data_IF_165227064025
#
_entry.id   IF_165227064025
#
_cell.length_a   1.000
_cell.length_b   1.000
_cell.length_c   1.000
_cell.angle_alpha   90.00
_cell.angle_beta   90.00
_cell.angle_gamma   90.00
#
_symmetry.space_group_name_H-M   'P 1'
#
loop_
_entity.id
_entity.type
_entity.pdbx_description
1 polymer ?
#
# COMPACT_ATOMS: atom_id res chain seq x y z
N UNK A 1 -5.36 13.39 28.12
CA UNK A 1 -6.26 11.81 27.39
C UNK A 1 -7.45 12.04 27.91
N UNK A 2 -8.20 13.31 27.55
CA UNK A 2 -9.50 13.17 27.94
C UNK A 2 -10.43 14.23 26.71
N UNK A 3 -9.66 15.26 26.03
CA UNK A 3 -10.35 16.29 25.62
C UNK A 3 -10.61 15.49 24.33
N UNK A 4 -10.17 13.85 23.90
CA UNK A 4 -10.22 13.98 22.06
C UNK A 4 -11.50 13.06 22.14
N UNK A 5 -12.43 12.67 23.03
CA UNK A 5 -13.69 12.36 22.78
C UNK A 5 -15.02 12.93 22.85
N UNK A 6 -14.96 14.19 23.08
CA UNK A 6 -16.23 15.05 23.36
C UNK A 6 -16.56 16.28 22.08
N UNK A 7 -15.81 16.62 20.91
CA UNK A 7 -15.91 16.58 19.82
C UNK A 7 -16.89 16.45 18.88
N UNK A 8 -16.57 15.05 18.77
CA UNK A 8 -17.42 14.47 18.09
C UNK A 8 -18.87 14.52 17.25
N UNK A 9 -19.55 15.97 18.40
CA UNK A 9 -20.86 15.80 17.46
C UNK A 9 -21.57 17.01 16.82
N UNK A 10 -20.46 18.50 17.22
CA UNK A 10 -21.18 20.01 16.91
C UNK A 10 -20.17 20.57 16.32
N UNK A 11 -19.08 20.06 15.92
CA UNK A 11 -17.83 20.67 15.31
C UNK A 11 -18.34 20.92 13.97
N UNK A 12 -18.22 22.90 13.31
CA UNK A 12 -18.80 22.77 11.71
C UNK A 12 -17.37 22.40 11.06
N UNK A 13 -17.59 22.58 9.76
CA UNK A 13 -16.72 21.69 9.24
C UNK A 13 -15.13 22.75 8.66
N UNK A 14 -15.41 23.52 8.81
CA UNK A 14 -14.53 25.06 8.95
C UNK A 14 -13.88 24.98 10.38
N UNK A 15 -14.28 24.33 11.85
CA UNK A 15 -13.58 23.73 12.54
C UNK A 15 -12.58 22.95 12.53
N UNK A 16 -13.10 21.84 11.62
CA UNK A 16 -12.55 20.78 11.62
C UNK A 16 -11.44 20.88 10.37
N UNK A 17 -11.35 21.46 9.69
CA UNK A 17 -10.43 21.95 8.73
C UNK A 17 -9.39 22.71 9.92
N UNK A 18 -9.50 23.50 10.52
CA UNK A 18 -9.08 24.20 10.98
C UNK A 18 -7.97 23.86 12.64
N UNK A 19 -8.82 22.66 13.07
CA UNK A 19 -8.18 21.46 14.06
C UNK A 19 -7.07 20.94 13.49
N UNK A 20 -7.59 20.27 12.33
CA UNK A 20 -6.56 19.42 11.52
C UNK A 20 -5.39 20.10 11.09
N UNK A 21 -5.67 21.20 10.33
CA UNK A 21 -4.68 22.90 10.02
C UNK A 21 -3.32 22.89 11.30
N UNK A 22 -3.93 22.87 12.11
CA UNK A 22 -3.06 23.01 13.31
C UNK A 22 -2.42 22.33 13.51
N UNK A 23 -2.48 20.69 13.64
CA UNK A 23 -1.61 19.76 14.47
C UNK A 23 -0.45 19.60 12.76
N UNK A 24 -0.69 20.59 11.86
CA UNK A 24 0.38 20.33 11.01
C UNK A 24 1.51 21.44 10.85
N UNK A 25 2.20 21.19 12.10
CA UNK A 25 3.03 22.63 12.60
C UNK A 25 4.71 22.18 12.31
N UNK A 26 5.01 21.02 11.11
CA UNK A 26 6.30 21.08 11.25
C UNK A 26 6.58 20.72 9.67
N UNK A 27 7.48 20.80 9.79
CA UNK A 27 7.99 20.72 7.77
C UNK A 27 7.30 21.17 6.96
N UNK A 28 7.10 20.78 5.84
CA UNK A 28 6.89 20.67 4.44
C UNK A 28 5.26 20.92 4.84
N UNK A 29 4.55 20.03 5.98
CA UNK A 29 3.21 20.22 6.26
C UNK A 29 2.69 21.53 7.07
N UNK A 30 3.79 22.40 7.47
CA UNK A 30 3.42 23.42 8.04
C UNK A 30 3.24 24.80 6.98
N UNK A 31 3.71 24.44 6.17
CA UNK A 31 4.65 25.64 4.60
C UNK A 31 3.08 25.21 3.85
N UNK A 32 2.59 24.08 3.58
CA UNK A 32 1.39 23.66 3.04
C UNK A 32 -0.03 23.84 3.50
N UNK A 33 -0.09 23.85 5.09
CA UNK A 33 -1.31 23.94 6.34
C UNK A 33 -1.41 25.69 5.80
N UNK A 34 -0.65 26.52 5.98
CA UNK A 34 -0.39 28.41 5.94
C UNK A 34 -0.83 28.88 4.47
N UNK A 35 -0.42 27.81 3.39
CA UNK A 35 -0.99 28.44 2.08
C UNK A 35 -1.95 27.27 1.56
N UNK A 36 -2.63 26.79 2.00
CA UNK A 36 -3.86 26.32 1.76
C UNK A 36 -5.11 26.95 2.53
N UNK A 37 -4.27 27.50 3.95
CA UNK A 37 -5.58 28.14 4.43
C UNK A 37 -5.63 29.56 4.12
N UNK A 38 -4.53 30.23 3.65
CA UNK A 38 -4.37 31.35 2.54
C UNK A 38 -5.36 31.65 1.44
N UNK A 39 -5.22 30.53 0.73
CA UNK A 39 -6.45 30.28 -0.50
C UNK A 39 -7.76 30.07 -0.32
N UNK A 40 -7.80 29.57 0.68
CA UNK A 40 -9.52 28.84 0.83
C UNK A 40 -10.07 30.18 1.79
N UNK A 41 -9.67 31.42 2.54
CA UNK A 41 -9.55 32.32 3.24
C UNK A 41 -9.80 33.32 1.85
N UNK A 42 -9.02 33.55 0.71
CA UNK A 42 -9.03 34.55 -0.27
C UNK A 42 -10.60 34.35 -1.08
N UNK A 43 -10.70 32.64 -1.15
CA UNK A 43 -11.89 32.47 -1.77
C UNK A 43 -13.24 32.37 -1.22
N UNK A 44 -13.19 32.23 0.24
CA UNK A 44 -14.45 32.84 0.96
C UNK A 44 -14.60 34.49 0.90
N UNK A 45 -13.74 35.20 1.46
CA UNK A 45 -13.80 36.32 1.01
C UNK A 45 -14.30 37.04 0.03
N UNK A 46 -13.75 36.73 -1.48
CA UNK A 46 -13.94 37.03 -3.00
C UNK A 46 -15.77 36.62 -3.06
N UNK A 47 -15.34 34.73 -2.79
CA UNK A 47 -16.57 34.26 -3.78
C UNK A 47 -17.71 34.23 -2.87
N UNK A 48 -17.64 34.41 -1.13
CA UNK A 48 -18.71 34.01 -0.71
C UNK A 48 -18.36 32.21 -0.33
N UNK A 49 -17.73 31.41 -1.10
CA UNK A 49 -17.53 30.42 -0.70
C UNK A 49 -17.29 29.99 0.39
N UNK A 50 -17.75 28.77 1.41
CA UNK A 50 -18.04 28.12 2.38
C UNK A 50 -16.31 27.14 2.24
N UNK A 51 -15.76 27.01 3.44
CA UNK A 51 -15.09 25.70 3.66
C UNK A 51 -15.40 25.00 3.34
N UNK A 52 -15.33 23.80 2.40
CA UNK A 52 -15.43 22.28 2.08
C UNK A 52 -14.91 21.06 2.79
N UNK A 53 -15.36 20.52 3.35
CA UNK A 53 -14.45 18.90 4.20
C UNK A 53 -14.06 18.57 3.50
N UNK A 54 -14.42 17.84 2.35
CA UNK A 54 -14.69 16.86 1.26
C UNK A 54 -13.20 17.92 0.20
N UNK A 55 -13.44 18.69 -0.65
CA UNK A 55 -12.35 19.65 -1.04
C UNK A 55 -10.72 19.46 -0.22
N UNK A 56 -11.17 19.66 1.15
CA UNK A 56 -9.96 19.79 2.29
C UNK A 56 -9.34 18.19 1.51
N UNK A 57 -9.87 17.34 2.04
CA UNK A 57 -9.62 15.66 2.07
C UNK A 57 -9.00 15.42 1.24
N UNK A 58 -9.46 15.78 -0.19
CA UNK A 58 -9.23 15.39 -1.46
C UNK A 58 -7.88 16.66 -1.69
N UNK A 59 -7.48 17.84 -1.61
CA UNK A 59 -6.27 18.61 -1.19
C UNK A 59 -5.42 17.79 -0.61
N UNK A 60 -5.83 17.52 0.26
CA UNK A 60 -4.49 16.85 1.60
C UNK A 60 -4.25 15.64 0.50
N UNK A 61 -5.10 14.78 0.20
CA UNK A 61 -4.57 13.46 -0.43
C UNK A 61 -3.96 13.08 -1.51
N UNK A 62 -4.10 14.68 -2.63
CA UNK A 62 -3.12 14.78 -3.80
C UNK A 62 -2.07 15.62 -3.12
N UNK A 63 -1.73 16.14 -2.37
CA UNK A 63 -0.66 16.86 -1.86
C UNK A 63 0.58 15.94 -0.46
N UNK A 64 0.09 15.00 -0.56
CA UNK A 64 0.68 14.32 1.06
C UNK A 64 0.46 12.73 -0.07
N UNK A 65 -0.25 12.90 -0.92
CA UNK A 65 0.02 11.23 -1.52
C UNK A 65 0.98 10.87 -1.94
N UNK A 66 2.00 9.72 -1.41
CA UNK A 66 3.35 9.46 -1.69
C UNK A 66 3.68 9.33 -3.09
N UNK A 67 4.23 10.44 -4.11
CA UNK A 67 4.34 10.49 -5.11
C UNK A 67 4.50 8.98 -6.00
N UNK A 68 5.01 8.10 -5.48
CA UNK A 68 4.76 6.75 -6.53
C UNK A 68 4.47 5.78 -5.20
N UNK A 69 3.29 5.74 -4.79
CA UNK A 69 3.10 4.21 -3.87
C UNK A 69 3.04 3.03 -5.03
N UNK A 70 2.43 3.08 -6.02
CA UNK A 70 2.78 1.98 -6.96
C UNK A 70 4.23 1.64 -7.27
N UNK A 71 5.09 2.52 -7.55
CA UNK A 71 6.45 1.84 -7.55
C UNK A 71 7.08 1.83 -6.13
N UNK A 72 6.92 2.39 -5.71
CA UNK A 72 7.35 1.70 -3.97
C UNK A 72 7.13 0.59 -3.68
N UNK A 73 5.53 0.42 -3.99
CA UNK A 73 5.14 -1.22 -3.78
C UNK A 73 5.34 -1.96 -4.86
N UNK A 74 6.19 -1.69 -6.25
CA UNK A 74 7.11 -2.62 -6.88
C UNK A 74 8.06 -2.42 -6.35
N UNK A 75 9.07 -1.92 -5.74
CA UNK A 75 9.94 -1.80 -5.61
C UNK A 75 10.33 -2.84 -3.91
N UNK A 76 9.25 -2.55 -3.24
CA UNK A 76 9.22 -3.66 -2.04
C UNK A 76 8.96 -5.14 -2.12
N UNK A 77 8.09 -5.21 -3.40
CA UNK A 77 7.99 -6.11 -4.52
C UNK A 77 8.85 -7.11 -4.81
N UNK A 78 10.05 -6.53 -5.19
CA UNK A 78 11.32 -6.85 -5.93
C UNK A 78 12.34 -7.08 -4.75
N UNK A 79 12.02 -6.06 -3.78
CA UNK A 79 13.03 -6.32 -2.48
C UNK A 79 12.65 -7.26 -1.37
N UNK A 80 11.03 -7.49 -1.18
CA UNK A 80 11.07 -8.53 -0.11
C UNK A 80 11.92 -9.75 -0.37
N UNK A 81 12.23 -10.07 0.83
CA UNK A 81 12.83 -11.38 0.69
C UNK A 81 12.06 -12.47 1.84
N UNK A 82 12.13 -13.57 1.49
CA UNK A 82 11.68 -14.74 2.87
C UNK A 82 12.33 -14.99 4.00
N UNK A 83 13.95 -14.97 3.64
CA UNK A 83 14.68 -15.25 5.23
C UNK A 83 14.45 -16.19 5.65
N UNK A 84 14.77 -15.72 6.83
CA UNK A 84 13.67 -16.87 8.27
C UNK A 84 12.43 -16.63 8.48
N UNK A 85 11.88 -15.82 8.05
CA UNK A 85 9.93 -16.15 8.13
C UNK A 85 9.41 -16.83 7.32
N UNK A 86 8.61 -17.46 8.25
CA UNK A 86 7.44 -18.48 8.01
C UNK A 86 6.87 -18.27 6.37
N UNK A 87 7.02 -19.70 5.42
CA UNK A 87 6.58 -18.92 4.39
C UNK A 87 5.09 -18.83 4.19
N UNK A 88 4.62 -19.40 4.94
CA UNK A 88 3.01 -18.40 4.99
C UNK A 88 2.81 -17.03 5.36
N UNK A 89 3.45 -16.70 5.93
CA UNK A 89 3.82 -14.91 6.41
C UNK A 89 4.61 -14.14 5.05
N UNK A 90 5.56 -14.53 4.63
CA UNK A 90 6.09 -14.26 3.21
C UNK A 90 4.97 -14.42 2.34
N UNK A 91 4.40 -15.22 2.06
CA UNK A 91 2.90 -15.21 0.71
C UNK A 91 2.26 -14.43 0.94
N UNK A 92 1.71 -14.19 2.38
CA UNK A 92 0.68 -13.10 2.70
C UNK A 92 1.45 -11.85 2.26
N UNK A 93 2.61 -11.25 2.76
CA UNK A 93 3.21 -10.40 2.76
C UNK A 93 3.59 -9.93 0.68
N UNK A 94 3.65 -11.18 0.28
CA UNK A 94 4.05 -11.35 -1.12
C UNK A 94 2.19 -10.62 -1.43
N UNK A 95 1.23 -11.19 -1.33
CA UNK A 95 0.05 -11.24 -1.88
C UNK A 95 0.01 -9.63 -1.69
N UNK A 96 0.06 -9.34 -0.68
CA UNK A 96 -0.74 -8.07 -0.11
C UNK A 96 0.43 -6.84 -0.89
N UNK A 97 1.52 -6.81 -0.79
CA UNK A 97 2.68 -5.71 -2.10
C UNK A 97 2.17 -6.14 -3.37
N UNK A 98 1.89 -7.13 -4.28
CA UNK A 98 1.09 -7.39 -5.51
C UNK A 98 0.38 -6.53 -5.54
N UNK A 99 -1.23 -6.70 -4.77
CA UNK A 99 -2.40 -5.79 -4.57
C UNK A 99 -2.07 -4.08 -4.66
N UNK A 100 -1.06 -3.43 -3.67
CA UNK A 100 -0.16 -2.78 -3.64
C UNK A 100 0.48 -2.10 -5.16
N UNK A 101 0.85 -3.21 -5.56
CA UNK A 101 1.88 -2.42 -7.00
C UNK A 101 0.74 -2.77 -8.41
N UNK A 102 -0.84 -3.11 -8.57
CA UNK A 102 -1.78 -3.17 -9.17
C UNK A 102 -1.52 -4.43 -9.64
N UNK A 103 -1.31 -5.43 -9.16
CA UNK A 103 -1.40 -6.29 -9.83
C UNK A 103 -2.99 -7.72 -9.08
N UNK A 104 -3.94 -6.93 -8.79
CA UNK A 104 -4.81 -7.42 -7.99
C UNK A 104 -5.77 -8.39 -8.27
N UNK A 105 -5.84 -8.61 -9.69
CA UNK A 105 -6.11 -9.66 -10.27
C UNK A 105 -5.21 -10.46 -11.74
N UNK A 106 -4.25 -11.26 -11.20
CA UNK A 106 -3.24 -11.77 -12.80
C UNK A 106 -3.85 -13.39 -13.08
N UNK A 107 -4.11 -13.06 -14.39
CA UNK A 107 -4.65 -14.00 -15.45
C UNK A 107 -2.82 -14.99 -15.27
N UNK A 108 -3.37 -16.72 -15.27
CA UNK A 108 -2.39 -17.15 -15.52
C UNK A 108 -2.29 -17.06 -17.30
N UNK A 109 -0.90 -17.88 -17.68
CA UNK A 109 -0.29 -17.43 -18.93
C UNK A 109 -0.16 -16.19 -19.43
N UNK A 110 0.54 -15.23 -18.51
CA UNK A 110 0.66 -13.97 -19.29
C UNK A 110 2.00 -13.24 -18.51
N UNK A 111 2.56 -12.87 -19.36
CA UNK A 111 3.29 -11.85 -18.85
C UNK A 111 3.78 -11.29 -17.45
N UNK A 112 2.67 -10.58 -16.78
CA UNK A 112 2.42 -10.70 -15.05
C UNK A 112 2.56 -11.65 -14.57
N UNK A 113 2.00 -12.46 -15.04
CA UNK A 113 2.24 -14.26 -14.41
C UNK A 113 3.66 -14.59 -14.00
N UNK A 114 4.11 -14.59 -15.37
CA UNK A 114 5.63 -15.20 -15.41
C UNK A 114 6.57 -14.43 -14.78
N UNK A 115 6.66 -13.19 -14.56
CA UNK A 115 7.40 -11.82 -13.79
C UNK A 115 6.97 -11.86 -12.33
N UNK A 116 5.81 -12.40 -12.05
CA UNK A 116 5.80 -12.69 -10.41
C UNK A 116 6.53 -13.89 -9.95
N UNK A 117 6.35 -14.76 -11.17
CA UNK A 117 6.91 -16.68 -10.52
C UNK A 117 8.77 -15.76 -10.54
N UNK A 118 9.06 -15.25 -11.57
CA UNK A 118 10.58 -15.14 -11.33
C UNK A 118 10.31 -14.25 -10.14
N UNK A 119 9.75 -13.14 -9.56
CA UNK A 119 10.14 -12.08 -8.23
C UNK A 119 9.62 -13.40 -7.58
N UNK A 120 8.95 -14.10 -7.03
CA UNK A 120 8.34 -15.28 -6.30
C UNK A 120 9.73 -16.23 -6.12
N UNK A 121 10.55 -16.84 -7.07
CA UNK A 121 11.77 -17.78 -6.86
C UNK A 121 13.01 -17.22 -7.20
N UNK A 122 13.20 -15.66 -6.71
CA UNK A 122 14.55 -15.13 -6.32
C UNK A 122 14.58 -14.51 -4.95
N UNK A 123 12.74 -14.60 -4.43
CA UNK A 123 12.70 -13.91 -2.89
C UNK A 123 12.32 -15.11 -1.76
N UNK A 124 11.83 -16.19 -2.48
CA UNK A 124 11.67 -17.07 -1.44
C UNK A 124 13.06 -18.14 -1.49
N UNK A 125 12.92 -18.92 -0.06
CA UNK A 125 13.63 -19.71 0.58
C UNK A 125 14.12 -20.76 -0.87
N UNK A 126 15.72 -20.95 -1.07
CA UNK A 126 15.73 -21.33 -2.27
C UNK A 126 15.47 -22.61 -2.07
N UNK A 127 15.64 -23.32 -0.58
CA UNK A 127 15.16 -24.99 -0.76
C UNK A 127 13.73 -25.15 -1.02
N UNK A 128 12.86 -24.44 0.08
CA UNK A 128 11.27 -24.21 -1.05
C UNK A 128 10.60 -24.11 -2.24
N UNK A 129 11.93 -23.38 -2.87
CA UNK A 129 11.24 -23.14 -4.43
C UNK A 129 11.77 -24.34 -5.35
N UNK A 130 13.05 -24.95 -4.57
CA UNK A 130 13.82 -26.08 -5.13
C UNK A 130 12.53 -26.94 -5.28
N UNK A 131 11.91 -27.59 -4.01
CA UNK A 131 11.03 -28.67 -3.72
C UNK A 131 9.39 -28.47 -4.29
N UNK A 132 9.14 -27.16 -5.18
CA UNK A 132 8.12 -26.63 -5.44
C UNK A 132 8.61 -27.38 -7.33
N UNK A 133 10.06 -26.45 -7.68
CA UNK A 133 10.05 -26.66 -8.75
C UNK A 133 10.44 -28.23 -9.45
N UNK A 134 10.43 -29.74 -8.75
CA UNK A 134 10.99 -31.18 -8.29
C UNK A 134 9.08 -31.38 -8.73
N UNK A 135 8.26 -30.82 -8.67
CA UNK A 135 7.16 -31.29 -8.40
C UNK A 135 6.05 -30.91 -9.35
N UNK A 136 6.28 -32.15 -10.02
CA UNK A 136 5.17 -32.35 -11.42
C UNK A 136 4.85 -30.87 -12.76
N UNK A 137 6.14 -30.75 -13.91
CA UNK A 137 6.18 -29.79 -14.74
C UNK A 137 5.92 -28.20 -14.05
N UNK A 138 6.40 -28.50 -12.76
CA UNK A 138 6.27 -26.85 -12.26
C UNK A 138 7.44 -26.11 -12.48
N UNK A 139 8.49 -26.38 -12.78
CA UNK A 139 9.87 -26.00 -13.79
C UNK A 139 9.20 -24.93 -14.83
N UNK A 140 8.31 -25.08 -15.45
CA UNK A 140 8.01 -24.51 -16.72
C UNK A 140 6.56 -24.02 -16.45
N UNK A 141 5.81 -24.42 -15.16
CA UNK A 141 4.67 -23.39 -14.72
C UNK A 141 4.77 -22.09 -15.67
N UNK A 142 3.64 -21.53 -15.99
CA UNK A 142 3.24 -20.20 -16.03
C UNK A 142 1.69 -19.91 -15.16
N UNK A 143 1.57 -21.17 -14.58
CA UNK A 143 0.48 -20.91 -13.60
C UNK A 143 0.82 -19.94 -12.03
N UNK A 144 0.61 -19.08 -12.10
CA UNK A 144 0.97 -18.26 -10.80
C UNK A 144 0.43 -18.70 -9.37
N UNK A 145 -1.07 -18.89 -9.12
CA UNK A 145 -1.95 -19.83 -8.53
C UNK A 145 -1.49 -20.68 -8.17
N UNK A 146 -0.97 -21.49 -8.61
CA UNK A 146 -0.56 -23.09 -8.56
C UNK A 146 0.67 -23.14 -7.86
N UNK A 147 1.64 -22.02 -8.65
CA UNK A 147 3.02 -21.64 -7.53
C UNK A 147 2.84 -21.21 -6.47
N UNK A 148 1.96 -20.28 -6.07
CA UNK A 148 2.04 -19.93 -4.48
C UNK A 148 1.21 -20.73 -3.75
N UNK A 149 0.29 -21.40 -4.40
CA UNK A 149 -0.12 -22.98 -3.51
C UNK A 149 0.66 -23.71 -3.00
N UNK A 150 1.57 -24.62 -4.05
CA UNK A 150 2.51 -25.11 -4.09
C UNK A 150 3.85 -24.80 -3.22
N UNK A 151 3.99 -23.25 -2.87
CA UNK A 151 4.77 -23.03 -2.45
C UNK A 151 4.19 -22.73 -0.81
N UNK A 152 3.37 -22.58 -0.42
CA UNK A 152 2.47 -22.65 0.75
C UNK A 152 2.96 -24.17 1.25
N UNK A 153 2.32 -25.50 0.38
CA UNK A 153 2.24 -26.45 0.71
C UNK A 153 3.63 -27.41 1.14
N UNK A 154 4.22 -26.86 0.27
CA UNK A 154 6.06 -27.09 0.40
C UNK A 154 6.39 -26.36 1.25
N UNK A 155 6.47 -24.79 2.00
CA UNK A 155 6.74 -24.76 3.14
C UNK A 155 6.58 -24.70 4.52
N UNK A 156 5.37 -25.72 4.36
CA UNK A 156 4.55 -26.19 5.67
C UNK A 156 5.25 -27.56 5.97
N UNK A 157 5.75 -28.14 5.32
CA UNK A 157 5.97 -29.50 5.06
C UNK A 157 7.67 -29.40 5.51
N UNK A 158 8.60 -28.46 5.29
CA UNK A 158 9.92 -28.09 5.51
C UNK A 158 10.43 -27.02 6.72
N UNK A 159 9.43 -26.45 7.26
CA UNK A 159 9.63 -25.75 8.38
C UNK A 159 8.91 -26.28 9.68
N UNK A 160 8.04 -28.09 9.69
CA UNK A 160 7.30 -28.40 10.39
C UNK A 160 8.81 -29.68 11.54
#
# INVERSE_FOLDING_TARGET
MQMYFSFYSNCTKKERILITLSLMNQGYANTWSSAYYRKEEAKSIVAGRKFNWDEFVCALKESFAPINETSLAHTRLRELKQGNTLTDQFVTTFEQLMVEAGYGSVRDDSTDADHLIDILKANANRVIVQAVEDYDDMFSSHDFNLWMEKLRQQGKALEA
#
